data_IF_994229195508
#
_entry.id   IF_994229195508
#
_cell.length_a   1.000
_cell.length_b   1.000
_cell.length_c   1.000
_cell.angle_alpha   90.00
_cell.angle_beta   90.00
_cell.angle_gamma   90.00
#
_symmetry.space_group_name_H-M   'P 1'
#
loop_
_entity.id
_entity.type
_entity.pdbx_description
1 polymer ?
#
# COMPACT_ATOMS: atom_id res chain seq x y z
N UNK A 1 8.06 17.83 20.49
CA UNK A 1 7.08 16.34 20.17
C UNK A 1 6.73 15.77 21.92
N UNK A 2 5.82 16.03 22.15
CA UNK A 2 5.21 15.35 23.20
C UNK A 2 5.32 13.78 23.68
N UNK A 3 5.92 13.18 24.54
CA UNK A 3 6.21 11.85 24.76
C UNK A 3 5.38 11.63 25.62
N UNK A 4 4.33 11.55 25.36
CA UNK A 4 2.71 11.07 26.22
C UNK A 4 2.46 9.97 25.62
N UNK A 5 2.81 8.50 26.44
CA UNK A 5 2.08 7.19 26.04
C UNK A 5 0.77 7.33 26.12
N UNK A 6 0.00 8.14 26.35
CA UNK A 6 -1.43 8.25 26.67
C UNK A 6 -1.94 8.95 25.39
N UNK A 7 -1.17 9.48 24.84
CA UNK A 7 -1.74 10.25 23.35
C UNK A 7 -1.18 9.64 22.33
N UNK A 8 -0.38 8.66 22.45
CA UNK A 8 0.11 7.46 21.24
C UNK A 8 -0.92 7.14 20.53
N UNK A 9 -2.33 7.05 20.99
CA UNK A 9 -3.29 7.04 20.32
C UNK A 9 -3.71 7.23 19.41
N UNK A 10 -3.43 8.36 18.92
CA UNK A 10 -3.52 9.50 17.11
C UNK A 10 -2.57 10.04 16.70
N UNK A 11 -1.17 9.52 16.97
CA UNK A 11 0.02 9.59 16.15
C UNK A 11 0.50 10.66 16.16
N UNK A 12 0.77 11.66 16.96
CA UNK A 12 1.41 12.80 16.94
C UNK A 12 2.97 12.61 16.90
N UNK A 13 3.40 11.26 17.92
CA UNK A 13 4.62 10.81 17.89
C UNK A 13 4.91 9.58 16.98
N UNK A 14 4.10 9.01 16.30
CA UNK A 14 4.46 8.06 15.45
C UNK A 14 4.85 8.43 13.95
N UNK A 15 5.61 8.10 13.47
CA UNK A 15 5.88 8.07 11.99
C UNK A 15 5.02 6.72 11.25
N UNK A 16 3.88 7.34 10.91
CA UNK A 16 2.87 6.33 10.26
C UNK A 16 3.31 6.16 8.78
N UNK A 17 3.66 5.39 8.38
CA UNK A 17 3.62 4.84 6.67
C UNK A 17 1.90 4.43 6.64
N UNK A 18 1.40 5.30 5.47
CA UNK A 18 -0.04 4.73 4.69
C UNK A 18 0.45 4.69 3.41
N UNK A 19 -0.65 3.73 2.82
CA UNK A 19 -0.12 3.87 1.37
C UNK A 19 -1.59 4.86 0.83
N UNK A 20 -2.12 5.95 2.20
CA UNK A 20 -3.12 6.74 1.99
C UNK A 20 -3.86 6.26 1.48
N UNK A 21 -5.72 7.29 1.59
CA UNK A 21 -6.98 6.80 1.21
C UNK A 21 -6.68 7.01 -0.17
N UNK A 22 -7.29 5.90 -0.05
CA UNK A 22 -7.40 5.27 -2.27
C UNK A 22 -5.77 5.25 -2.52
N UNK A 23 -4.49 5.39 -1.89
CA UNK A 23 -3.46 4.94 -2.27
C UNK A 23 -2.91 6.65 -2.76
N UNK A 24 -3.27 7.30 -2.05
CA UNK A 24 -2.69 8.55 -2.28
C UNK A 24 -1.54 8.91 -1.40
N UNK A 25 -0.54 8.00 -0.38
CA UNK A 25 0.20 7.87 -0.03
C UNK A 25 1.38 7.79 -1.18
N UNK A 26 1.30 6.66 -1.94
CA UNK A 26 2.03 6.30 -2.92
C UNK A 26 2.07 7.77 -4.49
N UNK A 27 1.02 8.28 -4.56
CA UNK A 27 0.88 9.12 -5.61
C UNK A 27 2.26 10.28 -5.11
N UNK A 28 1.83 10.39 -4.04
CA UNK A 28 2.75 11.60 -3.08
C UNK A 28 4.40 11.31 -3.28
N UNK A 29 4.09 9.92 -2.91
CA UNK A 29 5.77 9.71 -3.53
C UNK A 29 6.78 9.75 -4.65
N UNK A 30 5.36 8.78 -5.76
CA UNK A 30 6.19 9.14 -6.72
C UNK A 30 6.09 10.76 -7.66
N UNK A 31 4.92 11.30 -7.17
CA UNK A 31 5.40 12.87 -7.72
C UNK A 31 6.56 13.37 -7.18
N UNK A 32 6.68 12.93 -5.64
CA UNK A 32 8.77 13.65 -4.60
C UNK A 32 9.28 12.92 -5.77
N UNK A 33 9.17 11.62 -6.13
CA UNK A 33 10.37 11.01 -6.76
C UNK A 33 10.65 11.93 -8.41
N UNK A 34 9.76 12.11 -8.37
CA UNK A 34 9.54 12.63 -10.14
C UNK A 34 10.63 14.17 -9.93
N UNK A 35 10.16 15.06 -8.97
CA UNK A 35 11.00 15.83 -8.49
C UNK A 35 12.06 15.80 -8.04
N UNK A 36 12.16 14.84 -7.74
CA UNK A 36 14.05 15.01 -6.84
C UNK A 36 14.88 14.30 -7.88
N UNK A 37 14.44 13.39 -9.11
CA UNK A 37 14.86 13.28 -10.09
C UNK A 37 15.27 14.04 -11.32
N UNK A 38 14.05 15.16 -11.49
CA UNK A 38 14.04 16.61 -12.13
C UNK A 38 15.21 17.76 -11.58
N UNK A 39 15.45 17.35 -10.27
CA UNK A 39 16.45 18.27 -9.65
C UNK A 39 17.56 17.50 -9.41
N UNK A 40 17.97 16.03 -9.80
CA UNK A 40 19.14 15.61 -9.04
C UNK A 40 19.40 15.18 -7.57
N UNK A 41 18.34 15.51 -6.97
CA UNK A 41 18.14 15.09 -5.36
C UNK A 41 18.31 14.03 -5.12
N UNK A 42 19.29 13.27 -4.66
CA UNK A 42 19.47 11.88 -4.78
C UNK A 42 19.25 11.33 -3.23
N UNK A 43 19.42 12.36 -2.25
CA UNK A 43 19.38 12.21 -0.91
C UNK A 43 17.81 12.09 -0.65
N UNK A 44 16.93 12.17 -1.07
CA UNK A 44 15.64 12.64 -0.94
C UNK A 44 15.07 11.33 -1.63
N UNK A 45 15.73 11.25 -3.33
CA UNK A 45 14.98 9.90 -3.80
C UNK A 45 15.46 8.73 -3.32
N UNK A 46 16.55 8.28 -2.24
CA UNK A 46 17.18 7.41 -2.02
C UNK A 46 16.46 7.20 -0.62
N UNK A 47 15.59 8.17 0.00
CA UNK A 47 14.69 8.47 0.78
C UNK A 47 13.69 7.93 0.65
N UNK A 48 12.76 8.34 -0.97
CA UNK A 48 11.66 7.53 -0.90
C UNK A 48 11.51 6.49 -1.44
N UNK A 49 12.86 5.65 -2.10
CA UNK A 49 13.19 4.58 -2.47
C UNK A 49 12.48 3.57 -1.30
N UNK A 50 13.83 3.70 -0.30
CA UNK A 50 13.39 3.14 1.03
C UNK A 50 12.27 2.92 1.68
N UNK A 51 11.31 4.10 1.34
CA UNK A 51 9.47 4.06 1.70
C UNK A 51 8.87 2.85 1.04
N UNK A 52 9.32 2.84 -0.24
CA UNK A 52 8.88 1.89 -1.05
C UNK A 52 9.37 0.17 -0.75
N UNK A 53 10.48 0.12 -0.31
CA UNK A 53 10.98 -0.91 0.06
C UNK A 53 10.52 -1.49 1.06
N UNK A 54 10.29 -1.03 2.23
CA UNK A 54 9.78 -1.00 3.14
C UNK A 54 7.96 -1.52 3.31
N UNK A 55 7.38 -0.76 2.00
CA UNK A 55 6.06 -1.29 2.06
C UNK A 55 6.27 -2.90 1.07
N UNK A 56 7.16 -3.11 0.02
CA UNK A 56 7.38 -4.26 -0.55
C UNK A 56 7.81 -5.38 0.78
N UNK A 57 8.68 -5.18 1.51
CA UNK A 57 9.19 -6.07 2.45
C UNK A 57 8.01 -6.32 3.26
N UNK A 58 7.05 -5.48 3.69
CA UNK A 58 5.88 -5.86 4.40
C UNK A 58 4.62 -6.73 3.91
N UNK A 59 4.88 -6.76 2.58
CA UNK A 59 3.92 -7.37 1.76
C UNK A 59 4.12 -8.63 1.54
N UNK A 60 2.32 -9.59 2.10
CA UNK A 60 2.23 -11.03 2.40
C UNK A 60 2.84 -11.82 0.66
N UNK A 61 2.91 -12.91 0.74
CA UNK A 61 3.05 -13.80 -0.31
C UNK A 61 1.81 -13.67 -1.16
N UNK A 62 0.37 -14.04 -0.64
CA UNK A 62 -0.36 -13.87 -1.13
C UNK A 62 -0.95 -12.41 -1.54
N UNK A 63 0.16 -11.51 -1.57
CA UNK A 63 -0.48 -10.08 -2.13
C UNK A 63 -0.88 -9.13 -0.83
N UNK A 64 -1.33 -9.52 0.21
CA UNK A 64 -1.93 -9.23 1.30
C UNK A 64 -1.17 -7.72 1.63
N UNK A 65 -1.49 -6.82 2.57
CA UNK A 65 -0.31 -5.76 3.01
C UNK A 65 -1.22 -4.52 3.78
N UNK A 66 -1.08 -4.52 4.97
CA UNK A 66 -1.63 -4.04 5.84
C UNK A 66 -1.78 -2.43 5.25
N UNK A 67 -2.88 -1.43 5.08
CA UNK A 67 -2.87 -0.17 4.87
C UNK A 67 -2.08 0.84 5.56
N UNK A 68 -1.22 0.50 6.24
CA UNK A 68 -0.62 1.35 7.56
C UNK A 68 0.11 0.52 8.17
N UNK A 69 1.52 1.02 8.36
CA UNK A 69 2.23 0.20 9.25
C UNK A 69 3.11 1.80 10.41
N UNK A 70 3.20 0.98 11.42
CA UNK A 70 4.76 2.03 11.96
C UNK A 70 5.66 1.65 11.94
N UNK A 71 6.56 3.01 12.14
CA UNK A 71 8.19 2.75 11.88
C UNK A 71 8.73 2.05 13.01
N UNK A 72 8.42 1.58 13.70
CA UNK A 72 8.70 0.66 14.96
C UNK A 72 8.58 -0.52 15.30
N UNK A 73 7.74 -1.20 14.44
CA UNK A 73 7.12 -2.54 14.34
C UNK A 73 6.68 -2.95 15.02
N UNK A 74 5.81 -2.35 16.11
CA UNK A 74 4.69 -3.37 17.28
C UNK A 74 3.91 -3.98 16.31
N UNK A 75 4.21 -4.56 15.30
CA UNK A 75 3.13 -5.36 14.50
C UNK A 75 2.52 -6.11 15.92
N UNK A 76 1.42 -6.16 16.20
CA UNK A 76 0.53 -7.06 17.42
C UNK A 76 -0.38 -7.78 16.31
N UNK A 77 -0.30 -8.53 15.95
CA UNK A 77 -1.84 -9.17 15.18
C UNK A 77 -2.41 -9.08 15.42
N UNK A 78 -2.78 -9.34 17.13
CA UNK A 78 -4.05 -9.22 17.83
C UNK A 78 -4.58 -8.21 17.82
N UNK A 79 -4.08 -6.97 17.94
CA UNK A 79 -4.29 -5.38 18.00
C UNK A 79 -4.98 -5.12 16.67
N UNK A 80 -4.27 -5.44 15.37
CA UNK A 80 -4.69 -5.45 14.19
C UNK A 80 -6.38 -6.27 13.75
N UNK A 81 -6.45 -7.63 14.44
CA UNK A 81 -7.49 -8.18 14.13
C UNK A 81 -8.83 -7.59 15.22
N UNK A 82 -8.33 -6.80 16.21
CA UNK A 82 -9.26 -6.15 16.85
C UNK A 82 -9.80 -4.55 16.06
N UNK A 83 -8.82 -4.19 15.61
CA UNK A 83 -8.57 -3.13 14.91
C UNK A 83 -9.10 -2.98 13.32
N UNK A 84 -9.32 -4.62 12.88
CA UNK A 84 -9.76 -4.99 11.67
C UNK A 84 -11.13 -4.04 11.28
N UNK A 85 -12.13 -4.15 12.41
CA UNK A 85 -13.64 -3.83 12.49
C UNK A 85 -13.93 -2.12 12.45
N UNK A 86 -13.01 -2.07 12.77
CA UNK A 86 -12.29 -0.04 12.92
C UNK A 86 -12.02 0.49 11.37
N UNK A 87 -12.71 0.81 10.43
CA UNK A 87 -11.92 1.35 8.65
C UNK A 87 -10.68 1.81 9.02
N UNK A 88 -9.95 1.22 8.05
CA UNK A 88 -8.29 1.47 7.67
C UNK A 88 -7.51 1.08 8.63
N UNK A 89 -7.50 -0.43 9.13
CA UNK A 89 -7.06 -1.22 9.64
C UNK A 89 -6.72 -2.82 9.04
N UNK A 90 -7.79 -2.88 7.76
CA UNK A 90 -7.93 -3.93 7.06
C UNK A 90 -7.37 -3.65 5.74
N UNK A 91 -6.09 -4.51 5.14
CA UNK A 91 -6.19 -4.55 3.64
C UNK A 91 -7.72 -3.88 2.65
N UNK A 92 -7.72 -3.03 2.26
CA UNK A 92 -9.22 -2.18 1.55
C UNK A 92 -8.59 -2.49 -0.01
N UNK A 93 -9.93 -2.51 -0.34
CA UNK A 93 -10.01 -3.27 -1.53
C UNK A 93 -9.12 -1.74 -2.55
N UNK A 94 -10.12 -0.72 -2.21
CA UNK A 94 -9.42 0.79 -2.93
C UNK A 94 -8.08 0.85 -2.99
N UNK A 95 -7.65 0.68 -1.53
CA UNK A 95 -6.34 1.17 -1.31
C UNK A 95 -5.08 0.44 -1.50
N UNK A 96 -5.76 -0.89 -1.89
CA UNK A 96 -4.47 -2.15 -2.49
C UNK A 96 -4.70 -1.84 -3.89
N UNK A 97 -5.67 -1.65 -4.58
CA UNK A 97 -5.72 -1.40 -6.11
C UNK A 97 -5.28 0.08 -6.46
N UNK A 98 -5.23 0.98 -5.87
CA UNK A 98 -4.73 2.73 -6.00
C UNK A 98 -2.98 2.49 -5.96
N UNK A 99 -2.83 1.68 -5.08
CA UNK A 99 -1.48 1.30 -4.23
C UNK A 99 -0.51 0.71 -5.15
N UNK A 100 -1.61 -0.61 -5.72
CA UNK A 100 -0.64 -1.29 -7.24
C UNK A 100 -0.27 -0.90 -8.40
N UNK A 101 -1.72 0.28 -8.58
CA UNK A 101 -1.16 0.99 -9.82
C UNK A 101 -0.15 2.05 -9.51
N UNK A 102 -0.23 2.55 -8.45
CA UNK A 102 1.58 3.98 -7.98
C UNK A 102 2.14 3.37 -8.02
N UNK A 103 2.37 1.67 -7.50
CA UNK A 103 3.70 1.00 -6.74
C UNK A 103 4.13 0.78 -8.40
N UNK A 104 3.32 0.35 -9.45
CA UNK A 104 3.85 -0.09 -10.79
C UNK A 104 4.39 1.22 -11.81
N UNK A 105 3.78 2.53 -11.07
CA UNK A 105 4.01 3.39 -12.06
C UNK A 105 5.60 3.92 -11.68
N UNK A 106 5.45 3.99 -9.76
CA UNK A 106 7.09 4.55 -9.46
C UNK A 106 8.10 2.95 -10.38
N UNK A 107 7.94 2.09 -10.33
CA UNK A 107 8.37 0.95 -10.85
C UNK A 107 9.30 1.86 -12.46
N UNK A 108 8.13 1.76 -13.01
CA UNK A 108 8.30 2.47 -14.19
C UNK A 108 9.10 3.51 -14.30
N UNK A 109 8.48 4.62 -13.70
CA UNK A 109 9.62 5.85 -13.44
C UNK A 109 11.01 5.21 -12.79
N UNK A 110 11.24 4.54 -11.87
CA UNK A 110 12.69 4.24 -11.37
C UNK A 110 13.56 3.55 -12.50
N UNK A 111 13.35 2.66 -12.89
CA UNK A 111 13.58 1.89 -14.67
C UNK A 111 14.27 2.38 -15.52
N UNK A 112 13.12 3.62 -16.36
CA UNK A 112 13.02 4.38 -17.16
C UNK A 112 14.31 5.31 -16.87
N UNK A 113 14.85 6.16 -15.33
CA UNK A 113 16.13 6.52 -15.21
C UNK A 113 17.04 5.52 -14.66
N UNK A 114 17.31 4.53 -15.41
CA UNK A 114 18.33 3.43 -14.77
C UNK A 114 18.30 2.94 -13.20
N UNK A 115 17.54 2.79 -13.04
CA UNK A 115 17.06 2.31 -11.09
C UNK A 115 16.32 1.08 -11.22
N UNK A 116 16.86 -0.45 -11.04
CA UNK A 116 16.44 -1.23 -10.78
C UNK A 116 15.67 -1.80 -9.85
N UNK A 117 13.71 -1.95 -9.51
CA UNK A 117 13.92 -2.16 -8.72
C UNK A 117 12.44 -3.02 -8.75
N UNK A 118 12.37 -4.70 -9.02
CA UNK A 118 11.77 -5.37 -9.62
C UNK A 118 10.84 -5.84 -8.26
N UNK A 119 11.33 -5.44 -7.20
CA UNK A 119 9.97 -5.94 -6.01
C UNK A 119 8.97 -5.04 -5.96
N UNK A 120 9.42 -3.68 -6.53
CA UNK A 120 7.87 -2.42 -6.82
C UNK A 120 6.99 -3.60 -7.73
N UNK A 121 7.74 -4.02 -9.30
CA UNK A 121 6.59 -4.07 -10.04
C UNK A 121 5.60 -5.79 -9.36
N UNK A 122 6.75 -6.74 -8.49
CA UNK A 122 6.21 -7.94 -7.85
C UNK A 122 5.06 -7.19 -6.40
N UNK A 123 5.47 -6.56 -5.77
CA UNK A 123 4.20 -5.97 -4.85
C UNK A 123 2.71 -5.65 -5.99
N UNK A 124 3.04 -4.81 -6.52
CA UNK A 124 2.12 -4.86 -8.00
C UNK A 124 1.23 -5.95 -8.18
N UNK A 125 1.97 -6.58 -9.09
CA UNK A 125 1.83 -8.12 -9.73
C UNK A 125 0.86 -9.12 -8.59
N UNK A 126 1.61 -9.49 -7.39
CA UNK A 126 1.07 -9.50 -6.20
C UNK A 126 -0.51 -9.70 -5.45
N UNK A 127 -0.67 -8.45 -6.08
CA UNK A 127 -2.29 -7.72 -5.20
C UNK A 127 -3.28 -7.73 -6.14
N UNK A 128 -2.90 -7.81 -7.36
CA UNK A 128 -3.62 -8.02 -8.63
C UNK A 128 -3.60 -9.49 -9.42
N UNK A 129 -3.20 -10.25 -9.00
CA UNK A 129 -3.30 -11.84 -8.81
C UNK A 129 -4.17 -12.16 -7.75
N UNK A 130 -3.55 -11.69 -6.51
CA UNK A 130 -4.67 -12.10 -5.72
C UNK A 130 -6.34 -11.64 -5.65
N UNK A 131 -6.69 -10.85 -5.98
CA UNK A 131 -8.20 -9.86 -6.72
C UNK A 131 -8.49 -10.71 -8.13
N UNK A 132 -7.21 -11.04 -9.12
CA UNK A 132 -8.05 -12.00 -10.63
C UNK A 132 -8.48 -13.60 -9.63
N UNK A 133 -8.03 -13.56 -8.47
CA UNK A 133 -8.37 -14.73 -8.38
C UNK A 133 -9.63 -14.94 -7.22
N UNK A 134 -9.63 -13.75 -6.49
CA UNK A 134 -10.95 -13.87 -5.88
C UNK A 134 -12.16 -13.29 -6.25
N UNK A 135 -12.19 -12.41 -7.38
CA UNK A 135 -13.02 -11.98 -8.56
C UNK A 135 -14.07 -12.75 -8.59
N UNK A 136 -15.27 -12.30 -7.88
CA UNK A 136 -16.51 -13.20 -8.36
C UNK A 136 -17.76 -12.39 -8.93
N UNK A 137 -18.58 -12.86 -9.90
CA UNK A 137 -19.42 -11.85 -10.30
C UNK A 137 -20.74 -11.55 -9.46
N UNK A 138 -20.79 -12.62 -8.10
CA UNK A 138 -21.83 -11.59 -7.45
C UNK A 138 -21.08 -10.79 -6.19
N UNK A 139 -20.08 -10.69 -5.69
CA UNK A 139 -19.29 -10.06 -5.01
C UNK A 139 -18.34 -8.55 -5.74
N UNK A 140 -18.16 -9.26 -6.81
CA UNK A 140 -17.28 -8.29 -7.76
C UNK A 140 -15.95 -8.66 -7.05
N UNK A 141 -14.73 -7.63 -6.40
CA UNK A 141 -13.96 -7.54 -6.16
C UNK A 141 -13.37 -7.75 -4.50
N UNK A 142 -14.86 -7.65 -3.67
CA UNK A 142 -15.14 -7.39 -2.62
C UNK A 142 -14.42 -6.28 -2.20
N UNK A 143 -14.67 -5.90 -0.72
CA UNK A 143 -14.25 -4.36 -0.12
C UNK A 143 -13.35 -4.79 1.14
N UNK A 144 -13.31 -5.43 2.10
CA UNK A 144 -12.52 -5.72 3.11
C UNK A 144 -11.71 -6.90 2.97
N UNK A 145 -10.88 -7.17 3.78
CA UNK A 145 -9.97 -8.36 3.57
C UNK A 145 -9.54 -8.34 4.61
N UNK A 146 -8.83 -10.21 5.36
CA UNK A 146 -7.87 -10.64 6.44
C UNK A 146 -6.76 -10.81 5.47
N UNK A 147 -5.69 -10.64 6.70
CA UNK A 147 -4.31 -10.76 6.12
C UNK A 147 -4.26 -11.93 5.33
N UNK A 148 -4.68 -13.45 6.03
CA UNK A 148 -4.98 -14.17 5.02
C UNK A 148 -5.69 -14.47 4.08
N UNK A 149 -6.51 -13.07 3.69
CA UNK A 149 -6.85 -13.59 2.01
C UNK A 149 -8.34 -13.62 2.35
N UNK A 150 -9.17 -13.82 3.69
CA UNK A 150 -10.27 -13.97 3.56
C UNK A 150 -11.25 -13.05 3.52
N UNK A 151 -12.48 -12.53 2.55
CA UNK A 151 -13.29 -11.32 2.41
C UNK A 151 -14.04 -11.18 3.92
N UNK A 152 -13.86 -9.89 4.57
CA UNK A 152 -14.34 -9.30 5.37
C UNK A 152 -15.85 -9.01 5.46
N UNK A 153 -15.70 -8.10 3.99
CA UNK A 153 -16.93 -7.72 3.72
C UNK A 153 -16.46 -7.71 2.08
N UNK A 154 -17.57 -8.03 1.62
CA UNK A 154 -17.94 -7.71 -0.21
C UNK A 154 -18.69 -6.85 -0.58
N UNK A 155 -19.67 -6.35 0.61
CA UNK A 155 -20.59 -5.12 -0.05
C UNK A 155 -20.08 -4.00 -0.53
N UNK A 156 -20.33 -3.28 -1.24
CA UNK A 156 -19.32 -1.90 -1.74
C UNK A 156 -18.91 -2.00 -2.92
N UNK A 157 -18.73 -0.54 -3.87
CA UNK A 157 -18.10 -0.77 -5.06
C UNK A 157 -16.86 -0.17 -4.97
N UNK A 158 -16.32 -0.59 -4.76
CA UNK A 158 -14.97 -0.04 -4.69
C UNK A 158 -13.65 -0.62 -5.82
N UNK A 159 -14.14 -1.75 -6.67
CA UNK A 159 -13.44 -1.94 -7.62
C UNK A 159 -12.75 -1.37 -8.85
N UNK A 160 -13.21 -0.12 -9.29
CA UNK A 160 -12.78 0.94 -9.92
C UNK A 160 -11.28 0.86 -9.49
N UNK A 161 -11.27 0.98 -8.39
CA UNK A 161 -9.82 1.28 -8.11
C UNK A 161 -8.94 0.04 -8.69
N UNK A 162 -8.94 -1.30 -8.51
CA UNK A 162 -8.42 -2.71 -8.47
C UNK A 162 -8.05 -2.63 -10.30
N UNK A 163 -9.03 -2.19 -10.84
CA UNK A 163 -9.02 -2.09 -12.16
C UNK A 163 -7.69 -1.42 -12.74
N UNK A 164 -7.63 0.22 -11.99
CA UNK A 164 -6.50 0.79 -12.69
C UNK A 164 -5.35 -0.12 -12.11
N UNK A 165 -5.14 -0.67 -10.78
CA UNK A 165 -3.93 -1.57 -10.61
C UNK A 165 -3.61 -2.57 -11.49
N UNK A 166 -4.51 -3.14 -12.31
CA UNK A 166 -4.65 -4.41 -13.37
C UNK A 166 -4.12 -3.56 -14.59
N UNK A 167 -4.33 -2.41 -15.12
CA UNK A 167 -3.84 -1.57 -15.71
C UNK A 167 -2.61 -1.42 -16.14
N UNK A 168 -2.25 -0.76 -15.40
CA UNK A 168 -0.86 0.09 -14.98
C UNK A 168 0.35 -1.32 -14.51
N UNK A 169 0.13 -2.37 -14.11
CA UNK A 169 0.63 -3.37 -14.06
C UNK A 169 0.78 -4.74 -15.10
N UNK A 170 -0.41 -4.53 -16.03
CA UNK A 170 0.28 -5.37 -17.28
C UNK A 170 0.03 -4.88 -18.05
#
# INVERSE_FOLDING_TARGET
>A
LMKDPEYNTFGFNRVIFEIGWAGQGFLSVRLMMKDAIAHHDDETLQMLIGIQERWAEKQQENGMVLPHFERYDDYDPAKIAKAALCQGYAPETCNLGWGASEMAKIYALLRDNGIEKPEFLRFSTRICDFFCAHYSPETGFGKLWSMEGEALETTGSVGGFIINGLLDTW
#
